data_IF_432463376781
#
_entry.id   IF_432463376781
#
_cell.length_a   1.000
_cell.length_b   1.000
_cell.length_c   1.000
_cell.angle_alpha   90.00
_cell.angle_beta   90.00
_cell.angle_gamma   90.00
#
_symmetry.space_group_name_H-M   'P 1'
#
loop_
_entity.id
_entity.type
_entity.pdbx_description
1 polymer ?
#
# COMPACT_ATOMS: atom_id res chain seq x y z
N UNK A 1 -3.39 -3.54 -11.61
CA UNK A 1 -3.05 -2.29 -12.19
C UNK A 1 -4.76 -1.41 -12.15
N UNK A 2 -4.36 -0.75 -10.70
CA UNK A 2 -5.29 0.50 -10.81
C UNK A 2 -4.76 1.68 -11.04
N UNK A 3 -5.36 2.25 -11.94
CA UNK A 3 -4.93 3.61 -13.01
C UNK A 3 -5.23 4.58 -11.85
N UNK A 4 -4.48 5.70 -12.48
CA UNK A 4 -4.58 7.07 -12.27
C UNK A 4 -4.45 7.18 -10.37
N UNK A 5 -3.92 6.59 -9.77
CA UNK A 5 -3.53 6.21 -8.44
C UNK A 5 -2.09 5.88 -8.25
N UNK A 6 -1.54 6.37 -6.96
CA UNK A 6 0.10 5.83 -7.09
C UNK A 6 0.23 5.04 -5.30
N UNK A 7 1.23 4.45 -5.36
CA UNK A 7 1.90 4.35 -4.07
C UNK A 7 2.49 4.95 -3.08
N UNK A 8 2.39 5.56 -2.31
CA UNK A 8 3.63 6.33 -1.39
C UNK A 8 3.70 5.56 -0.21
N UNK A 9 4.68 6.52 0.76
CA UNK A 9 5.23 5.67 1.91
C UNK A 9 4.55 7.14 3.49
N UNK A 10 4.29 6.83 4.01
CA UNK A 10 3.93 7.67 5.35
C UNK A 10 4.28 7.12 6.38
N UNK A 11 5.36 6.18 6.47
CA UNK A 11 5.73 5.17 7.18
C UNK A 11 5.35 3.87 7.00
N UNK A 12 3.82 3.58 6.59
CA UNK A 12 3.47 2.70 6.12
C UNK A 12 3.10 2.91 4.71
N UNK A 13 2.94 1.74 3.98
CA UNK A 13 1.96 2.03 2.39
C UNK A 13 1.07 2.60 2.47
N UNK A 14 0.96 3.09 1.30
CA UNK A 14 -0.40 3.83 0.84
C UNK A 14 -0.31 4.22 -0.06
N UNK A 15 -1.82 4.37 -0.39
CA UNK A 15 -2.03 4.73 -2.06
C UNK A 15 -3.22 5.56 -1.70
N UNK A 16 -2.98 6.63 -2.98
CA UNK A 16 -3.65 8.06 -2.97
C UNK A 16 -3.98 8.21 -4.69
N UNK A 17 -5.00 8.92 -4.89
CA UNK A 17 -5.42 9.45 -6.62
C UNK A 17 -4.29 10.33 -6.83
N UNK A 18 -3.72 9.42 -7.91
CA UNK A 18 -2.55 10.64 -8.78
C UNK A 18 -2.55 10.19 -10.37
N UNK A 19 -2.94 11.39 -11.10
CA UNK A 19 -3.15 10.91 -12.65
C UNK A 19 -2.04 10.86 -13.43
N UNK A 20 -2.07 10.03 -13.94
CA UNK A 20 -1.36 9.59 -14.92
C UNK A 20 -0.25 8.62 -14.37
N UNK A 21 -0.62 7.64 -12.96
CA UNK A 21 0.26 7.13 -12.39
C UNK A 21 -0.43 5.95 -12.13
N UNK A 22 -0.04 4.63 -11.96
CA UNK A 22 -0.65 3.26 -11.72
C UNK A 22 0.09 2.56 -10.05
N UNK A 23 -0.98 1.56 -9.62
CA UNK A 23 -0.40 0.97 -8.53
C UNK A 23 -0.76 0.04 -9.05
N UNK A 24 0.55 -0.91 -8.64
CA UNK A 24 0.43 -2.76 -9.65
C UNK A 24 0.55 -3.45 -8.32
N UNK A 25 0.02 -4.18 -8.74
CA UNK A 25 0.02 -5.30 -7.10
C UNK A 25 -0.64 -6.67 -7.38
N UNK A 26 -0.63 -7.63 -6.30
CA UNK A 26 -1.02 -8.97 -6.62
C UNK A 26 -2.56 -9.17 -6.22
N UNK A 27 -3.26 -9.62 -6.74
CA UNK A 27 -4.40 -9.93 -6.33
C UNK A 27 -4.87 -11.21 -5.85
N UNK A 28 -5.71 -11.44 -4.65
CA UNK A 28 -5.46 -13.02 -3.48
C UNK A 28 -6.76 -13.05 -3.45
N UNK A 29 -7.40 -14.10 -3.70
CA UNK A 29 -8.65 -14.78 -3.47
C UNK A 29 -8.74 -14.89 -1.83
N UNK A 30 -9.86 -14.12 -1.37
CA UNK A 30 -9.56 -14.65 0.20
C UNK A 30 -11.03 -14.88 0.86
N UNK A 31 -11.17 -15.20 1.86
CA UNK A 31 -12.69 -15.64 2.58
C UNK A 31 -13.27 -14.80 3.73
N UNK A 32 -14.12 -14.64 3.90
CA UNK A 32 -14.99 -13.54 4.55
C UNK A 32 -14.31 -13.78 5.82
N UNK A 33 -13.77 -14.55 6.57
CA UNK A 33 -13.02 -14.77 7.82
C UNK A 33 -11.67 -14.25 7.73
N UNK A 34 -10.99 -14.22 6.35
CA UNK A 34 -9.63 -13.50 6.32
C UNK A 34 -9.79 -12.05 6.39
N UNK A 35 -10.92 -11.60 5.29
CA UNK A 35 -10.98 -10.44 5.90
C UNK A 35 -11.31 -9.71 6.72
N UNK A 36 -11.64 -10.42 8.24
CA UNK A 36 -12.02 -10.22 9.44
C UNK A 36 -10.69 -9.92 10.19
N UNK A 37 -9.68 -11.04 9.42
CA UNK A 37 -8.16 -10.68 10.20
C UNK A 37 -8.09 -9.67 9.74
N UNK A 38 -7.52 -9.41 8.34
CA UNK A 38 -7.19 -8.02 7.64
C UNK A 38 -7.45 -7.05 8.58
N UNK A 39 -8.79 -6.86 8.39
CA UNK A 39 -9.29 -5.23 8.79
C UNK A 39 -8.91 -5.10 10.19
N UNK A 40 -8.55 -6.25 11.28
CA UNK A 40 -8.07 -5.96 12.37
C UNK A 40 -6.59 -5.67 12.58
N UNK A 41 -5.67 -6.13 11.38
CA UNK A 41 -4.56 -6.08 11.04
C UNK A 41 -4.03 -4.72 10.16
N UNK A 42 -5.15 -4.32 10.13
CA UNK A 42 -4.98 -2.86 9.32
C UNK A 42 -5.34 -1.67 10.17
N UNK A 43 -6.00 -2.08 11.92
CA UNK A 43 -6.96 -1.68 12.09
C UNK A 43 -7.87 -0.68 11.73
N UNK A 44 -8.91 -1.65 10.95
CA UNK A 44 -9.76 -0.83 10.40
C UNK A 44 -10.79 -0.40 11.48
N UNK A 45 -11.97 0.63 11.06
CA UNK A 45 -11.78 1.62 9.66
C UNK A 45 -10.76 2.80 10.35
N UNK A 46 -9.86 2.95 11.19
CA UNK A 46 -9.32 4.39 12.04
C UNK A 46 -8.08 4.00 11.35
N UNK A 47 -7.23 3.35 11.39
CA UNK A 47 -6.32 3.35 10.51
C UNK A 47 -5.96 3.57 9.25
N UNK A 48 -6.87 2.41 8.74
CA UNK A 48 -6.52 2.14 7.33
C UNK A 48 -8.38 2.10 7.10
N UNK A 49 -9.03 2.70 6.29
CA UNK A 49 -10.39 2.41 5.21
C UNK A 49 -10.17 1.51 3.97
N UNK A 50 -11.04 1.00 3.95
CA UNK A 50 -11.29 0.32 2.79
C UNK A 50 -12.39 0.18 1.57
N UNK A 51 -12.10 -0.05 0.13
CA UNK A 51 -12.88 0.16 -0.80
C UNK A 51 -12.49 -1.01 -1.96
N UNK A 52 -13.58 -0.81 -2.73
CA UNK A 52 -13.83 -1.59 -4.13
C UNK A 52 -13.85 -1.50 -4.79
N UNK A 53 -12.91 -2.03 -6.08
CA UNK A 53 -12.82 -1.79 -7.91
C UNK A 53 -12.88 -2.79 -8.34
N UNK A 54 -13.73 -3.07 -9.69
CA UNK A 54 -13.86 -3.96 -10.38
C UNK A 54 -12.26 -4.03 -11.55
N UNK A 55 -11.86 -5.24 -11.49
CA UNK A 55 -10.35 -5.77 -12.38
C UNK A 55 -11.01 -7.16 -13.20
N UNK A 56 -10.12 -6.67 -13.93
CA UNK A 56 -10.23 -8.24 -15.29
C UNK A 56 -8.81 -8.88 -14.77
N UNK A 57 -9.17 -10.15 -14.25
CA UNK A 57 -8.35 -11.04 -14.27
C UNK A 57 -8.86 -12.15 -14.90
N UNK A 58 -7.79 -12.40 -15.68
CA UNK A 58 -7.93 -14.06 -16.14
C UNK A 58 -8.99 -14.06 -17.01
N UNK A 59 -9.61 -12.98 -17.53
CA UNK A 59 -10.88 -12.56 -18.44
C UNK A 59 -12.24 -12.54 -17.85
N UNK A 60 -11.98 -12.75 -16.80
CA UNK A 60 -13.10 -12.39 -15.30
C UNK A 60 -12.76 -11.37 -14.74
N UNK A 61 -14.09 -10.00 -14.82
CA UNK A 61 -14.44 -9.02 -14.12
C UNK A 61 -14.55 -9.75 -12.50
N UNK A 62 -13.62 -9.07 -11.45
CA UNK A 62 -13.65 -9.82 -10.14
C UNK A 62 -13.61 -8.39 -9.22
N UNK A 63 -14.13 -8.18 -8.35
CA UNK A 63 -14.36 -6.95 -7.08
C UNK A 63 -13.12 -7.49 -6.14
N UNK A 64 -12.42 -6.38 -6.36
CA UNK A 64 -11.15 -6.52 -5.27
C UNK A 64 -11.57 -5.47 -4.52
N UNK A 65 -10.45 -5.76 -3.32
CA UNK A 65 -11.00 -5.11 -1.70
C UNK A 65 -9.76 -4.92 -2.06
N UNK A 66 -9.40 -3.21 -1.48
CA UNK A 66 -7.98 -2.62 -1.17
C UNK A 66 -8.01 -1.59 0.18
N UNK A 67 -7.08 -1.25 1.01
CA UNK A 67 -7.18 -0.57 1.75
C UNK A 67 -6.48 0.89 2.02
N UNK A 68 -6.94 2.20 2.05
CA UNK A 68 -5.79 3.15 2.26
C UNK A 68 -5.88 3.79 3.51
N UNK A 69 -5.14 4.02 3.71
CA UNK A 69 -4.97 5.40 5.00
C UNK A 69 -5.97 6.31 4.72
N UNK A 70 -6.34 6.29 6.48
CA UNK A 70 -7.53 7.75 6.54
C UNK A 70 -6.69 8.65 6.76
N UNK A 71 -5.72 8.84 7.28
CA UNK A 71 -5.09 9.87 7.60
C UNK A 71 -3.90 10.38 6.28
N UNK A 72 -3.73 11.36 5.78
CA UNK A 72 -2.74 11.44 4.54
C UNK A 72 -1.71 12.70 4.90
N UNK A 73 -1.53 13.07 5.91
CA UNK A 73 -0.34 14.12 6.18
C UNK A 73 0.49 13.44 6.40
N UNK A 74 1.34 13.74 5.91
CA UNK A 74 2.83 13.54 6.23
C UNK A 74 3.24 12.04 4.84
N UNK A 75 4.69 12.35 4.38
CA UNK A 75 5.28 11.42 4.20
C UNK A 75 6.08 10.51 4.93
N UNK A 76 6.55 9.69 4.86
CA UNK A 76 7.23 9.01 5.91
C UNK A 76 8.43 7.86 4.95
N UNK A 77 9.64 7.83 5.25
CA UNK A 77 10.23 6.41 4.83
C UNK A 77 9.80 5.45 5.86
N UNK A 78 9.99 4.33 4.84
CA UNK A 78 9.19 3.29 5.12
C UNK A 78 10.54 2.63 6.27
N UNK A 79 10.43 1.72 7.37
CA UNK A 79 11.36 0.85 8.11
C UNK A 79 12.31 -0.29 7.08
N UNK A 80 13.19 -0.91 6.95
CA UNK A 80 14.23 -1.20 5.85
C UNK A 80 13.61 -2.71 5.43
N UNK A 81 12.56 -3.15 6.92
CA UNK A 81 12.20 -4.54 7.08
C UNK A 81 11.36 -4.76 6.54
N UNK A 82 10.20 -3.75 6.44
CA UNK A 82 8.86 -3.17 6.32
C UNK A 82 9.01 -3.28 4.52
N UNK A 83 9.74 -2.64 3.72
CA UNK A 83 10.09 -1.97 2.50
C UNK A 83 10.62 -3.72 1.82
N UNK A 84 11.32 -4.33 2.22
CA UNK A 84 11.74 -5.44 1.52
C UNK A 84 10.86 -6.29 2.21
N UNK A 85 10.05 -6.34 3.04
CA UNK A 85 8.45 -7.61 2.80
C UNK A 85 8.24 -7.14 1.49
N UNK A 86 7.89 -6.42 1.24
CA UNK A 86 7.28 -5.59 0.19
C UNK A 86 7.46 -6.19 -1.26
N UNK A 87 8.99 -5.28 -1.40
CA UNK A 87 10.14 -5.91 -2.63
C UNK A 87 9.74 -7.44 -2.29
N UNK A 88 10.01 -8.40 -2.01
CA UNK A 88 9.83 -9.92 -1.94
C UNK A 88 8.58 -10.17 -2.68
N UNK A 89 7.07 -9.12 -1.89
CA UNK A 89 5.96 -9.90 -2.23
C UNK A 89 6.31 -9.43 -4.37
N UNK A 90 6.62 -8.02 -4.05
CA UNK A 90 6.35 -7.95 -5.98
C UNK A 90 7.12 -8.80 -6.64
N UNK A 91 8.73 -9.48 -5.77
CA UNK A 91 9.11 -10.83 -6.84
C UNK A 91 8.59 -12.06 -6.48
N UNK A 92 7.81 -12.32 -5.81
CA UNK A 92 6.78 -13.31 -5.56
C UNK A 92 5.92 -13.61 -6.72
N UNK A 93 5.21 -12.18 -6.77
CA UNK A 93 4.11 -12.00 -7.65
C UNK A 93 4.15 -12.20 -8.95
N UNK A 94 5.81 -12.09 -9.39
CA UNK A 94 6.30 -11.87 -11.06
C UNK A 94 5.99 -10.03 -11.31
N UNK A 95 5.92 -9.29 -10.40
CA UNK A 95 5.57 -7.61 -10.48
C UNK A 95 7.04 -7.29 -10.87
N UNK A 96 7.00 -5.93 -12.00
CA UNK A 96 7.97 -5.12 -11.59
C UNK A 96 8.30 -4.38 -10.53
N UNK A 97 9.57 -4.24 -10.25
CA UNK A 97 9.68 -3.56 -8.93
C UNK A 97 9.99 -2.24 -8.81
N UNK A 98 9.97 -1.91 -10.57
CA UNK A 98 9.89 -0.19 -10.76
C UNK A 98 9.19 0.73 -10.33
N UNK A 99 8.17 -0.10 -10.09
CA UNK A 99 6.90 0.71 -9.09
C UNK A 99 6.84 1.16 -7.93
N UNK A 100 7.66 -0.01 -7.31
CA UNK A 100 8.06 0.21 -5.96
C UNK A 100 9.08 1.15 -5.50
N UNK A 101 10.02 0.99 -6.60
CA UNK A 101 11.11 1.42 -6.21
C UNK A 101 10.75 3.08 -6.45
N UNK A 102 10.33 3.49 -7.47
CA UNK A 102 9.82 4.58 -8.31
C UNK A 102 9.00 5.75 -6.20
N UNK A 103 8.12 4.62 -6.18
CA UNK A 103 7.06 5.15 -5.36
C UNK A 103 8.19 5.48 -3.65
N UNK A 104 9.65 4.50 -3.36
CA UNK A 104 10.33 4.98 -2.33
C UNK A 104 10.95 5.91 -2.76
N UNK A 105 11.25 6.15 -3.90
CA UNK A 105 12.25 7.35 -4.30
C UNK A 105 11.56 8.76 -4.20
N UNK A 106 10.07 8.70 -4.83
CA UNK A 106 9.15 9.51 -4.61
C UNK A 106 8.88 10.16 -2.88
N UNK A 107 9.27 9.20 -2.05
CA UNK A 107 8.90 9.66 -0.94
C UNK A 107 10.19 9.92 -0.11
N UNK A 108 11.48 9.86 -0.09
CA UNK A 108 12.90 10.45 0.28
C UNK A 108 12.66 11.72 -0.32
N UNK A 109 12.66 11.99 -1.76
CA UNK A 109 12.89 13.42 -2.46
C UNK A 109 11.71 14.32 -1.88
N UNK A 110 10.52 13.81 -1.25
CA UNK A 110 9.27 14.98 -0.55
C UNK A 110 9.54 14.52 0.92
N UNK A 111 10.50 13.88 1.65
CA UNK A 111 10.54 14.01 2.45
C UNK A 111 11.50 15.43 3.20
N UNK A 112 12.61 15.46 1.53
CA UNK A 112 13.58 16.82 1.68
C UNK A 112 13.13 17.67 1.87
N UNK A 113 12.01 18.09 0.87
CA UNK A 113 11.71 18.93 0.72
C UNK A 113 10.21 19.66 1.50
N UNK A 114 9.81 18.60 2.70
CA UNK A 114 8.46 18.75 3.84
C UNK A 114 9.38 18.71 5.17
N UNK A 115 10.59 18.16 4.99
CA UNK A 115 11.16 17.72 6.54
C UNK A 115 10.89 16.62 6.52
N UNK A 116 11.56 15.73 8.16
CA UNK A 116 11.46 14.64 8.53
C UNK A 116 10.24 14.31 9.08
N UNK A 117 8.90 14.84 8.97
CA UNK A 117 7.72 14.98 10.25
C UNK A 117 7.28 13.19 9.22
N UNK A 118 6.95 12.66 10.57
CA UNK A 118 7.01 11.02 10.92
C UNK A 118 5.96 10.70 11.74
N UNK A 119 4.48 10.85 11.38
CA UNK A 119 3.38 10.58 12.39
C UNK A 119 3.96 9.28 13.36
N UNK A 120 3.80 9.76 14.92
CA UNK A 120 4.13 8.59 16.15
C UNK A 120 3.34 7.21 15.88
N UNK A 121 1.79 7.58 15.72
CA UNK A 121 1.42 6.35 15.38
C UNK A 121 1.96 5.17 14.67
N UNK A 122 2.93 5.98 13.47
CA UNK A 122 2.91 4.72 12.28
C UNK A 122 4.22 4.43 12.89
N UNK A 123 5.05 4.70 13.36
CA UNK A 123 6.16 4.07 14.28
C UNK A 123 5.71 2.60 14.48
N UNK A 124 4.84 3.07 15.20
CA UNK A 124 4.57 1.52 16.45
C UNK A 124 3.66 1.14 15.81
N UNK A 125 3.55 0.78 14.44
CA UNK A 125 2.66 0.12 13.32
C UNK A 125 3.79 -0.07 12.29
N UNK A 126 5.09 0.11 12.41
CA UNK A 126 5.39 0.27 11.02
C UNK A 126 6.24 -1.34 10.87
N UNK A 127 6.46 -2.05 12.09
CA UNK A 127 6.86 -3.50 11.52
C UNK A 127 5.57 -4.23 11.09
N UNK A 128 4.37 -3.77 10.79
CA UNK A 128 3.24 -4.96 10.30
C UNK A 128 3.48 -5.03 8.75
N UNK A 129 3.26 -6.30 8.26
CA UNK A 129 3.23 -6.74 7.33
C UNK A 129 2.74 -6.01 6.17
N UNK A 130 2.01 -5.29 5.71
CA UNK A 130 0.71 -5.03 4.75
C UNK A 130 0.75 -5.46 3.58
N UNK A 131 1.53 -6.00 3.08
CA UNK A 131 1.76 -5.96 1.42
C UNK A 131 1.05 -6.82 0.40
N UNK A 132 0.33 -7.30 1.03
CA UNK A 132 -0.90 -8.60 0.72
C UNK A 132 -2.04 -8.03 0.61
N UNK A 133 -2.37 -7.50 0.74
CA UNK A 133 -3.86 -6.35 0.62
C UNK A 133 -3.33 -5.35 -0.17
N UNK A 134 -2.72 -5.02 -0.75
CA UNK A 134 -2.48 -3.42 -1.61
C UNK A 134 -2.50 -4.26 -2.93
N UNK A 135 -3.38 -4.05 -3.65
CA UNK A 135 -3.85 -4.91 -4.90
C UNK A 135 -3.21 -3.63 -6.14
#
# INVERSE_FOLDING_TARGET
IIDDWRLVFRGVADIEPHAGSQVVGGVFRIKEQDEVALDRYENYPYLYDKDFFNATVEGETVKVMYYYMTNTDGIGKPPVQYYRTIYDGYIDCGLETNYLESAYKYTISNIQLQGTHYPKRYKKKGKKNAKSTRS
#
